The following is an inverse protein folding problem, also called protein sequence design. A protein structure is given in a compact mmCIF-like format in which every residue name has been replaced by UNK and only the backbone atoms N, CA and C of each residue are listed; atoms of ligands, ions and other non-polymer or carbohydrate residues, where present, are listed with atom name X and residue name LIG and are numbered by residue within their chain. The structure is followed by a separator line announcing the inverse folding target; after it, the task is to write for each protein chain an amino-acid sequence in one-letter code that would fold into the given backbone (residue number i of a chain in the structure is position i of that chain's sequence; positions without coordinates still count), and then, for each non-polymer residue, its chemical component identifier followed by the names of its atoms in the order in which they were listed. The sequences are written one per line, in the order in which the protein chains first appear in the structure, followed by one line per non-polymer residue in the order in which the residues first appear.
data_IF_644983546468
#
_entry.id   IF_644983546468
#
_cell.length_a   1.000
_cell.length_b   1.000
_cell.length_c   1.000
_cell.angle_alpha   90.00
_cell.angle_beta   90.00
_cell.angle_gamma   90.00
#
_symmetry.space_group_name_H-M   'P 1'
#
loop_
_entity.id
_entity.type
_entity.pdbx_description
1 polymer ?
#
# COMPACT_ATOMS: atom_id res chain seq x y z
N UNK A 1 -22.50 -27.01 -35.97
CA UNK A 1 -23.03 -25.57 -35.71
C UNK A 1 -22.16 -24.75 -34.64
N UNK A 2 -20.82 -24.38 -34.79
CA UNK A 2 -19.77 -23.78 -33.77
C UNK A 2 -18.99 -22.74 -34.35
N UNK A 3 -19.62 -21.78 -34.44
CA UNK A 3 -18.91 -20.43 -35.21
C UNK A 3 -18.80 -19.43 -34.28
N UNK A 4 -19.54 -19.18 -33.22
CA UNK A 4 -19.95 -18.35 -32.73
C UNK A 4 -19.77 -17.79 -31.07
N UNK A 5 -18.65 -18.94 -30.43
CA UNK A 5 -17.64 -18.87 -29.08
C UNK A 5 -16.53 -19.85 -29.00
N UNK A 6 -16.14 -18.74 -27.89
CA UNK A 6 -14.66 -19.43 -27.30
C UNK A 6 -14.96 -20.63 -27.10
N UNK A 7 -13.69 -21.19 -27.10
CA UNK A 7 -13.82 -22.67 -25.97
C UNK A 7 -13.93 -22.65 -24.95
N UNK A 8 -13.96 -23.57 -24.13
CA UNK A 8 -14.50 -23.49 -22.46
C UNK A 8 -13.29 -22.83 -21.97
N UNK A 9 -12.21 -23.63 -22.64
CA UNK A 9 -11.13 -23.29 -22.08
C UNK A 9 -10.51 -21.76 -21.75
N UNK A 10 -10.05 -21.17 -23.28
CA UNK A 10 -10.13 -19.95 -23.72
C UNK A 10 -11.32 -19.01 -22.48
N UNK A 11 -12.64 -19.37 -22.27
CA UNK A 11 -13.18 -18.71 -21.46
C UNK A 11 -12.50 -18.81 -20.12
N UNK A 12 -12.57 -19.72 -19.42
CA UNK A 12 -12.05 -20.37 -18.15
C UNK A 12 -10.82 -19.25 -18.26
N UNK A 13 -9.18 -19.41 -18.99
CA UNK A 13 -8.10 -18.84 -19.01
C UNK A 13 -8.72 -17.23 -18.88
N UNK A 14 -9.57 -16.39 -19.81
CA UNK A 14 -9.93 -15.24 -19.60
C UNK A 14 -10.22 -15.01 -17.96
N UNK A 15 -11.08 -15.46 -17.45
CA UNK A 15 -11.78 -15.14 -16.17
C UNK A 15 -10.70 -15.20 -14.97
N UNK A 16 -10.37 -16.44 -15.15
CA UNK A 16 -9.36 -16.14 -14.28
C UNK A 16 -8.45 -15.20 -13.92
N UNK A 17 -7.76 -15.40 -15.42
CA UNK A 17 -6.37 -14.41 -15.40
C UNK A 17 -6.86 -12.96 -15.20
N UNK A 18 -8.34 -12.32 -15.40
CA UNK A 18 -8.59 -10.76 -15.35
C UNK A 18 -9.13 -10.81 -13.87
N UNK A 19 -9.46 -12.11 -12.92
CA UNK A 19 -9.79 -11.85 -11.85
C UNK A 19 -8.46 -11.41 -11.02
N UNK A 20 -7.50 -12.39 -11.51
CA UNK A 20 -6.15 -12.41 -10.91
C UNK A 20 -5.26 -11.11 -11.18
N UNK A 21 -5.27 -10.39 -12.55
CA UNK A 21 -5.43 -8.74 -12.78
C UNK A 21 -5.55 -7.89 -11.81
N UNK A 22 -7.05 -8.09 -11.62
CA UNK A 22 -7.82 -7.21 -10.88
C UNK A 22 -7.09 -7.31 -9.43
N UNK A 23 -7.07 -8.44 -9.31
CA UNK A 23 -6.40 -8.48 -7.77
C UNK A 23 -5.20 -8.18 -7.41
N UNK A 24 -3.44 -8.44 -8.81
CA UNK A 24 -2.95 -7.84 -8.61
C UNK A 24 -2.68 -6.41 -8.76
N UNK A 25 -3.19 -5.63 -9.92
CA UNK A 25 -3.85 -4.26 -9.50
C UNK A 25 -4.09 -3.61 -8.08
N UNK A 26 -5.12 -4.33 -7.45
CA UNK A 26 -5.28 -3.67 -6.08
C UNK A 26 -4.19 -4.19 -4.97
N UNK A 27 -3.51 -5.15 -4.88
CA UNK A 27 -2.36 -5.82 -4.20
C UNK A 27 -1.26 -4.78 -4.93
N UNK A 28 -0.74 -4.26 -5.96
CA UNK A 28 0.21 -3.34 -6.47
C UNK A 28 -0.52 -1.86 -5.98
N UNK A 29 -1.46 -1.19 -5.68
CA UNK A 29 -1.75 -0.02 -5.58
C UNK A 29 -1.71 -0.04 -3.84
N UNK A 30 -1.94 -1.37 -3.27
CA UNK A 30 -1.71 -1.81 -1.51
C UNK A 30 -0.66 -0.82 -1.71
N UNK A 31 0.70 -1.99 -1.76
CA UNK A 31 1.91 -1.85 -1.63
C UNK A 31 2.05 -0.32 -2.11
N UNK A 32 1.94 0.36 -3.60
CA UNK A 32 2.82 0.94 -3.36
C UNK A 32 2.41 2.44 -2.79
N UNK A 33 0.97 2.38 -2.21
CA UNK A 33 0.54 3.70 -1.63
C UNK A 33 0.54 3.34 0.14
N UNK A 34 1.11 2.44 -0.17
CA UNK A 34 1.34 1.39 1.64
C UNK A 34 -0.27 1.68 2.50
N UNK A 35 -1.28 1.27 1.90
CA UNK A 35 -2.42 1.12 2.37
C UNK A 35 -2.88 0.44 3.24
N UNK A 36 -1.75 -0.51 3.75
CA UNK A 36 -1.84 -2.18 5.12
C UNK A 36 -0.43 -1.93 5.67
N UNK A 37 -0.77 -1.86 7.14
CA UNK A 37 0.45 -2.33 8.56
C UNK A 37 1.57 -3.11 7.35
N UNK A 38 3.05 -2.65 8.08
CA UNK A 38 4.56 -3.30 7.73
C UNK A 38 4.32 -4.44 7.50
N UNK A 39 3.36 -5.16 8.69
CA UNK A 39 3.33 -6.71 8.76
C UNK A 39 2.50 -7.63 8.06
N UNK A 40 1.72 -6.80 7.31
CA UNK A 40 0.93 -7.27 6.35
C UNK A 40 1.48 -6.79 4.77
N UNK A 41 2.02 -5.84 4.89
CA UNK A 41 2.99 -5.50 3.73
C UNK A 41 4.28 -5.87 2.93
N UNK A 42 4.79 -6.55 4.35
CA UNK A 42 5.94 -7.50 3.81
C UNK A 42 5.24 -9.34 2.70
N UNK A 43 4.38 -9.77 3.55
CA UNK A 43 3.82 -10.96 2.72
C UNK A 43 3.10 -10.32 1.90
N UNK A 44 2.18 -9.17 1.71
CA UNK A 44 1.50 -8.61 0.78
C UNK A 44 2.40 -8.86 -0.43
N UNK A 45 3.98 -8.47 -0.41
CA UNK A 45 4.84 -7.61 -1.49
C UNK A 45 5.47 -9.40 -2.02
N UNK A 46 5.20 -10.71 -0.97
CA UNK A 46 5.36 -11.84 -1.61
C UNK A 46 4.26 -12.30 -2.31
N UNK A 47 3.43 -12.14 -1.81
CA UNK A 47 1.48 -12.40 -2.14
C UNK A 47 1.40 -11.77 -4.12
N UNK A 48 2.18 -10.66 -4.19
CA UNK A 48 1.81 -9.71 -4.97
C UNK A 48 2.89 -10.32 -6.27
N UNK A 49 4.10 -10.89 -5.44
CA UNK A 49 5.06 -11.95 -6.99
C UNK A 49 4.42 -13.34 -7.10
N UNK A 50 3.45 -13.33 -6.07
CA UNK A 50 3.62 -15.12 -6.62
C UNK A 50 2.12 -14.68 -7.52
N UNK A 51 1.31 -13.99 -7.04
CA UNK A 51 -0.08 -13.58 -8.23
C UNK A 51 0.56 -13.20 -9.44
N UNK A 52 1.47 -12.26 -9.91
CA UNK A 52 2.55 -11.46 -10.65
C UNK A 52 2.97 -13.12 -11.69
N UNK A 53 3.44 -13.83 -11.07
CA UNK A 53 4.13 -14.86 -11.46
C UNK A 53 2.97 -15.92 -11.98
N UNK A 54 1.56 -15.79 -11.44
CA UNK A 54 1.21 -16.83 -12.32
C UNK A 54 0.54 -16.32 -13.06
N UNK A 55 -0.24 -15.05 -13.36
CA UNK A 55 -0.51 -14.00 -13.98
C UNK A 55 0.52 -14.66 -15.61
N UNK A 56 1.73 -14.45 -15.32
CA UNK A 56 2.56 -14.20 -16.18
C UNK A 56 2.77 -16.24 -17.15
N UNK A 57 2.81 -16.84 -16.25
CA UNK A 57 2.75 -18.31 -16.87
C UNK A 57 1.36 -18.49 -17.45
N UNK A 58 0.13 -18.37 -16.68
CA UNK A 58 -0.99 -18.93 -17.02
C UNK A 58 -1.40 -17.80 -18.82
N UNK A 59 -0.35 -17.00 -18.85
CA UNK A 59 -0.67 -15.63 -19.61
C UNK A 59 0.27 -16.35 -21.04
N UNK A 60 1.35 -16.83 -20.98
CA UNK A 60 1.89 -17.76 -21.85
C UNK A 60 1.06 -19.08 -22.40
N UNK A 61 0.45 -19.69 -21.57
CA UNK A 61 -0.39 -20.70 -21.43
C UNK A 61 -1.87 -20.02 -22.35
N UNK A 62 -2.43 -19.36 -22.01
CA UNK A 62 -3.45 -18.30 -23.13
C UNK A 62 -2.91 -17.88 -24.29
N UNK A 63 -1.48 -17.37 -24.68
CA UNK A 63 -0.75 -17.37 -25.91
C UNK A 63 -1.28 -18.41 -26.76
N UNK A 64 -0.15 -19.81 -26.17
CA UNK A 64 0.03 -20.76 -26.85
C UNK A 64 -1.40 -20.91 -27.47
N UNK A 65 -2.25 -21.28 -26.85
CA UNK A 65 -3.65 -21.90 -26.65
C UNK A 65 -4.56 -20.91 -27.93
N UNK A 66 -4.40 -19.85 -27.83
CA UNK A 66 -4.68 -18.68 -28.78
C UNK A 66 -4.20 -19.38 -30.12
N UNK A 67 -3.20 -19.16 -30.32
CA UNK A 67 -2.12 -19.46 -31.57
C UNK A 67 -3.06 -21.10 -32.33
N UNK A 68 -2.63 -21.90 -31.55
CA UNK A 68 -3.88 -22.95 -31.76
C UNK A 68 -5.23 -23.23 -32.20
N UNK A 69 -5.86 -21.89 -31.68
CA UNK A 69 -7.34 -21.47 -31.75
C UNK A 69 -8.13 -20.18 -32.72
N UNK A 70 -8.25 -20.49 -33.67
CA UNK A 70 -9.13 -19.32 -34.21
C UNK A 70 -10.09 -18.40 -33.53
N UNK A 71 -10.12 -17.31 -33.09
CA UNK A 71 -11.28 -16.62 -32.20
C UNK A 71 -12.58 -16.54 -33.17
N UNK A 72 -13.47 -16.50 -32.94
CA UNK A 72 -14.97 -16.14 -33.07
C UNK A 72 -15.15 -14.83 -34.14
N UNK A 73 -15.42 -15.03 -34.98
CA UNK A 73 -15.42 -13.46 -35.96
C UNK A 73 -16.38 -12.54 -35.38
N UNK A 74 -15.85 -10.87 -35.46
CA UNK A 74 -16.30 -10.16 -34.73
C UNK A 74 -17.48 -9.36 -35.84
N UNK A 75 -18.57 -8.95 -35.39
CA UNK A 75 -19.58 -8.70 -35.67
C UNK A 75 -19.50 -8.00 -37.25
N UNK A 76 -20.06 -8.29 -38.43
CA UNK A 76 -19.80 -7.84 -39.55
C UNK A 76 -20.16 -6.08 -39.54
N UNK A 77 -21.24 -6.09 -39.17
CA UNK A 77 -22.06 -4.21 -38.82
C UNK A 77 -21.08 -3.13 -38.29
N UNK A 78 -19.87 -3.98 -37.50
CA UNK A 78 -19.19 -3.52 -36.65
C UNK A 78 -18.23 -2.68 -37.15
N UNK A 79 -17.89 -1.15 -36.75
CA UNK A 79 -17.22 0.07 -37.57
C UNK A 79 -15.77 -0.72 -37.84
N UNK A 80 -15.14 -0.10 -39.04
CA UNK A 80 -13.60 -0.55 -39.26
C UNK A 80 -12.80 -0.18 -37.73
N UNK A 81 -13.41 1.14 -37.36
CA UNK A 81 -12.14 1.95 -36.58
C UNK A 81 -12.38 0.68 -35.04
N UNK A 82 -13.72 0.01 -34.18
CA UNK A 82 -14.06 -0.66 -33.67
C UNK A 82 -13.39 -2.31 -33.47
N UNK A 83 -13.24 -2.63 -35.20
CA UNK A 83 -12.38 -4.04 -35.28
C UNK A 83 -10.90 -3.46 -34.80
N UNK A 84 -10.63 -2.45 -35.26
CA UNK A 84 -8.87 -2.30 -35.42
C UNK A 84 -8.80 -2.02 -33.20
N UNK A 85 -9.65 -1.54 -32.87
CA UNK A 85 -9.86 -0.89 -30.82
C UNK A 85 -9.72 -2.50 -30.34
N UNK A 86 -10.91 -3.36 -30.81
CA UNK A 86 -10.57 -4.63 -30.15
C UNK A 86 -9.44 -5.17 -30.50
N UNK A 87 -9.26 -5.28 -31.90
CA UNK A 87 -7.70 -6.01 -32.12
C UNK A 87 -6.67 -5.11 -30.79
N UNK A 88 -6.11 -4.27 -31.18
CA UNK A 88 -5.45 -3.09 -30.61
C UNK A 88 -5.21 -3.48 -29.01
N UNK A 89 -6.24 -3.52 -28.45
CA UNK A 89 -6.73 -3.78 -26.77
C UNK A 89 -6.28 -5.36 -26.43
N UNK A 90 -6.53 -6.23 -27.55
CA UNK A 90 -6.01 -7.53 -27.34
C UNK A 90 -4.48 -7.67 -27.32
N UNK A 91 -3.88 -6.99 -28.32
CA UNK A 91 -2.70 -6.87 -28.17
C UNK A 91 -1.74 -6.18 -27.05
N UNK A 92 -2.29 -5.46 -26.63
CA UNK A 92 -1.86 -4.79 -25.33
C UNK A 92 -2.06 -4.68 -24.10
N UNK A 93 -3.44 -6.27 -23.77
CA UNK A 93 -3.13 -6.93 -22.85
C UNK A 93 -2.09 -7.92 -23.05
N UNK A 94 -2.17 -8.68 -24.20
CA UNK A 94 -1.05 -9.61 -24.43
C UNK A 94 0.75 -9.40 -24.53
N UNK A 95 1.08 -8.54 -24.55
CA UNK A 95 2.11 -7.50 -24.55
C UNK A 95 2.15 -6.83 -22.13
N UNK A 96 0.93 -6.48 -22.40
CA UNK A 96 1.06 -5.65 -20.41
C UNK A 96 1.29 -7.80 -19.77
N UNK A 97 0.56 -8.02 -20.40
CA UNK A 97 0.67 -9.36 -19.49
C UNK A 97 1.75 -10.57 -19.34
N UNK A 98 2.15 -9.76 -19.80
CA UNK A 98 3.57 -10.74 -20.14
C UNK A 98 4.92 -9.66 -19.34
N UNK A 99 4.74 -8.58 -20.02
CA UNK A 99 6.16 -7.66 -19.83
C UNK A 99 5.47 -6.81 -18.91
N UNK A 100 4.75 -6.51 -17.66
CA UNK A 100 4.65 -6.18 -16.53
C UNK A 100 5.23 -7.07 -15.41
N UNK A 101 4.27 -8.32 -15.06
CA UNK A 101 5.28 -9.39 -14.37
C UNK A 101 6.89 -9.45 -14.88
N UNK A 102 7.09 -9.58 -15.85
CA UNK A 102 8.21 -9.87 -16.28
C UNK A 102 9.36 -8.67 -16.22
N UNK A 103 8.78 -7.49 -16.37
CA UNK A 103 9.97 -6.21 -15.63
C UNK A 103 9.90 -6.34 -14.32
N UNK A 104 8.91 -7.06 -13.42
CA UNK A 104 8.96 -7.44 -12.05
C UNK A 104 9.63 -8.28 -11.43
N UNK A 105 9.72 -9.29 -12.23
CA UNK A 105 10.59 -10.41 -11.97
C UNK A 105 12.40 -9.67 -12.66
N UNK A 106 12.61 -8.78 -13.19
CA UNK A 106 13.75 -8.65 -13.50
C UNK A 106 14.29 -7.40 -12.27
N UNK A 107 13.07 -6.95 -11.84
CA UNK A 107 13.01 -5.78 -10.53
C UNK A 107 13.90 -6.70 -9.35
N UNK A 108 12.74 -7.45 -9.10
CA UNK A 108 13.77 -8.56 -7.78
C UNK A 108 14.76 -9.18 -8.06
N UNK A 109 15.42 -9.50 -9.49
CA UNK A 109 16.20 -10.37 -9.85
C UNK A 109 17.60 -9.04 -9.61
N UNK A 110 17.60 -8.01 -9.47
CA UNK A 110 18.45 -7.48 -9.73
C UNK A 110 18.12 -6.48 -8.42
N UNK A 111 17.88 -6.52 -7.02
CA UNK A 111 17.44 -6.10 -5.92
C UNK A 111 18.85 -6.00 -5.33
N UNK A 112 19.40 -5.44 -4.41
CA UNK A 112 20.51 -5.65 -3.56
C UNK A 112 20.06 -6.18 -2.41
N UNK A 113 19.15 -6.20 -2.07
CA UNK A 113 18.59 -7.12 -0.65
C UNK A 113 17.98 -8.58 -0.90
N UNK A 114 18.68 -9.32 -2.63
CA UNK A 114 18.75 -10.53 -2.62
C UNK A 114 17.87 -11.47 -2.38
N UNK A 115 16.25 -10.90 -1.86
CA UNK A 115 15.27 -11.36 -0.97
C UNK A 115 14.22 -12.56 -2.50
N UNK A 116 14.45 -13.91 -1.64
CA UNK A 116 14.30 -14.90 -2.57
C UNK A 116 12.48 -14.87 -2.88
N UNK A 117 11.82 -15.05 -4.08
CA UNK A 117 10.43 -15.04 -4.46
C UNK A 117 9.88 -16.34 -4.15
N UNK A 118 9.28 -16.76 -3.36
CA UNK A 118 8.52 -17.67 -2.76
C UNK A 118 7.13 -17.64 -3.63
N UNK A 119 6.97 -18.26 -4.63
CA UNK A 119 5.80 -18.76 -5.19
C UNK A 119 4.52 -19.45 -4.39
N UNK A 120 3.73 -18.50 -3.58
CA UNK A 120 2.96 -19.01 -2.30
C UNK A 120 3.55 -19.99 -1.16
N UNK A 121 4.88 -19.39 -1.18
CA UNK A 121 5.69 -20.19 0.25
C UNK A 121 5.25 -21.53 -0.42
N UNK A 122 5.11 -22.26 -1.34
CA UNK A 122 5.12 -23.62 -1.60
C UNK A 122 6.92 -23.76 -1.77
N UNK A 123 7.71 -22.97 -2.87
CA UNK A 123 8.92 -23.37 -3.45
C UNK A 123 9.57 -21.96 -4.11
N UNK A 124 10.68 -21.95 -3.65
CA UNK A 124 11.81 -20.30 -4.52
C UNK A 124 11.49 -20.85 -6.12
N UNK A 125 10.87 -19.48 -6.52
CA UNK A 125 11.49 -19.51 -8.03
C UNK A 125 12.48 -18.43 -8.27
N UNK A 126 13.45 -18.94 -9.27
CA UNK A 126 14.70 -18.70 -9.82
C UNK A 126 14.58 -17.42 -10.08
N UNK A 127 16.24 -16.10 -9.65
CA UNK A 127 16.42 -15.15 -10.15
C UNK A 127 16.80 -14.98 -11.45
N UNK A 128 16.52 -14.65 -12.43
CA UNK A 128 17.05 -14.58 -13.62
C UNK A 128 18.26 -14.72 -13.64
N UNK A 129 18.96 -15.90 -14.48
CA UNK A 129 20.24 -15.84 -14.66
C UNK A 129 20.94 -15.19 -15.44
N UNK A 130 22.21 -14.29 -14.65
CA UNK A 130 23.41 -13.17 -15.52
C UNK A 130 22.89 -11.94 -15.00
N UNK A 131 22.09 -12.16 -13.87
CA UNK A 131 21.41 -10.65 -13.02
C UNK A 131 22.67 -10.64 -12.46
N UNK A 132 22.76 -11.47 -11.70
CA UNK A 132 23.24 -11.56 -10.20
C UNK A 132 24.85 -10.87 -10.58
N UNK A 133 25.14 -11.93 -11.46
CA UNK A 133 26.39 -11.33 -11.82
C UNK A 133 27.16 -10.00 -12.41
N UNK A 134 26.35 -9.19 -12.66
CA UNK A 134 26.44 -8.05 -13.32
C UNK A 134 27.01 -6.60 -12.14
N UNK A 135 27.86 -5.78 -12.46
CA UNK A 135 28.48 -5.17 -11.31
C UNK A 135 27.53 -3.95 -11.03
N UNK A 136 27.82 -3.49 -9.84
CA UNK A 136 26.74 -2.78 -8.82
C UNK A 136 25.91 -1.50 -9.88
N UNK A 137 27.00 -0.66 -10.03
CA UNK A 137 26.20 0.39 -10.85
C UNK A 137 25.45 -0.26 -12.10
N UNK A 138 25.29 -1.19 -12.90
CA UNK A 138 24.74 -1.41 -13.73
C UNK A 138 23.22 -2.65 -13.61
N UNK A 139 23.68 -3.23 -12.21
CA UNK A 139 22.77 -3.99 -11.81
C UNK A 139 21.35 -2.50 -10.53
N UNK A 140 22.00 -1.85 -10.24
CA UNK A 140 21.14 -0.35 -10.08
C UNK A 140 20.19 0.14 -11.32
N UNK A 141 21.28 0.65 -11.90
CA UNK A 141 20.38 1.34 -13.05
C UNK A 141 19.33 -0.16 -13.72
N UNK A 142 19.63 -0.79 -13.96
CA UNK A 142 18.88 -2.02 -14.65
C UNK A 142 17.02 -2.41 -13.21
N UNK A 143 17.50 -2.51 -12.59
CA UNK A 143 16.76 -2.22 -11.25
C UNK A 143 15.68 -0.72 -11.30
N UNK A 144 16.38 0.45 -11.03
CA UNK A 144 14.95 1.26 -11.08
C UNK A 144 14.57 1.37 -12.70
N UNK A 145 15.37 1.32 -13.68
CA UNK A 145 14.58 1.12 -15.05
C UNK A 145 13.16 0.00 -14.98
N UNK A 146 13.74 -1.43 -14.40
CA UNK A 146 12.75 -1.92 -14.00
C UNK A 146 11.33 -1.70 -13.29
N UNK A 147 11.76 -1.39 -12.42
CA UNK A 147 10.58 -0.80 -11.59
C UNK A 147 10.11 0.06 -12.16
N UNK A 148 10.83 1.15 -12.92
CA UNK A 148 9.78 2.44 -13.73
C UNK A 148 9.24 1.67 -14.87
N UNK A 149 9.20 0.80 -15.36
CA UNK A 149 8.80 0.17 -16.61
C UNK A 149 7.58 -0.62 -16.17
N UNK A 150 7.89 -1.30 -14.83
CA UNK A 150 6.74 -1.80 -14.20
C UNK A 150 5.95 -1.10 -13.77
N UNK A 151 5.73 0.14 -12.62
CA UNK A 151 4.69 0.87 -12.61
C UNK A 151 3.82 1.73 -13.71
N UNK A 152 4.64 2.26 -14.42
CA UNK A 152 3.91 2.40 -15.66
C UNK A 152 3.76 2.07 -16.47
N UNK A 153 3.72 0.85 -17.25
CA UNK A 153 3.02 -0.77 -17.55
C UNK A 153 2.13 -0.95 -16.68
N UNK A 154 1.86 -1.03 -15.74
CA UNK A 154 0.83 -1.05 -14.92
C UNK A 154 -0.39 -0.08 -14.79
N UNK A 155 -0.40 1.36 -15.24
CA UNK A 155 -0.97 1.90 -14.86
C UNK A 155 -1.36 2.52 -16.39
N UNK A 156 -0.47 1.83 -17.61
CA UNK A 156 -1.26 1.87 -19.22
C UNK A 156 -2.26 0.58 -18.94
N UNK A 157 -2.03 -0.36 -18.19
CA UNK A 157 -2.61 -1.40 -18.20
C UNK A 157 -3.94 -1.18 -17.77
N UNK A 158 -4.17 -0.39 -16.89
CA UNK A 158 -5.28 -0.13 -15.91
C UNK A 158 -6.52 0.68 -16.76
N UNK A 159 -5.30 1.82 -17.31
CA UNK A 159 -6.14 2.39 -18.66
C UNK A 159 -7.01 1.93 -19.30
N UNK A 160 -5.93 0.82 -20.32
CA UNK A 160 -7.01 -0.44 -21.05
C UNK A 160 -7.39 -1.61 -20.54
N UNK A 161 -7.63 -1.11 -19.28
CA UNK A 161 -8.78 -2.07 -19.00
C UNK A 161 -10.09 -1.55 -18.38
N UNK A 162 -10.45 -0.58 -17.97
CA UNK A 162 -11.19 0.73 -17.94
C UNK A 162 -12.14 0.98 -19.67
N UNK A 163 -10.95 1.07 -20.58
CA UNK A 163 -11.60 1.11 -21.82
C UNK A 163 -12.19 0.03 -22.42
N UNK A 164 -11.45 -1.54 -22.14
CA UNK A 164 -11.89 -2.54 -22.59
C UNK A 164 -13.05 -2.55 -21.80
N UNK A 165 -13.46 -2.63 -20.58
CA UNK A 165 -14.87 -2.94 -19.68
C UNK A 165 -15.79 -2.44 -20.13
N UNK A 166 -15.27 -0.75 -20.64
CA UNK A 166 -16.25 0.15 -21.16
C UNK A 166 -16.65 0.16 -22.56
N UNK A 167 -15.67 -0.71 -23.66
CA UNK A 167 -16.28 -0.96 -24.76
C UNK A 167 -16.97 -2.17 -24.94
N UNK A 168 -16.90 -3.28 -23.33
CA UNK A 168 -17.85 -4.66 -23.29
C UNK A 168 -19.10 -3.76 -22.94
N UNK A 169 -19.33 -2.67 -22.14
CA UNK A 169 -20.24 -2.62 -21.92
C UNK A 169 -20.73 -1.79 -22.73
N UNK A 170 -20.32 -0.76 -23.41
CA UNK A 170 -21.10 0.04 -25.06
C UNK A 170 -22.11 -1.36 -25.67
N UNK A 171 -21.38 -2.30 -25.88
CA UNK A 171 -21.55 -3.16 -26.60
C UNK A 171 -22.80 -3.97 -26.63
N UNK A 172 -22.95 -3.94 -25.09
CA UNK A 172 -23.88 -5.30 -24.34
C UNK A 172 -25.43 -4.14 -24.40
N UNK A 173 -25.11 -2.79 -23.75
CA UNK A 173 -25.79 -1.59 -23.47
C UNK A 173 -26.66 -0.83 -24.88
N UNK A 174 -25.78 -0.07 -25.62
CA UNK A 174 -26.20 0.68 -26.29
C UNK A 174 -26.30 -0.05 -27.81
N UNK A 175 -25.14 -0.86 -28.38
CA UNK A 175 -24.86 -1.62 -29.86
C UNK A 175 -26.01 -2.96 -29.93
N UNK A 176 -26.21 -3.12 -28.33
CA UNK A 176 -26.66 -4.76 -28.35
C UNK A 176 -26.19 -6.07 -29.11
N UNK A 177 -25.12 -5.96 -29.41
CA UNK A 177 -24.47 -7.05 -30.23
C UNK A 177 -23.96 -8.31 -29.28
N UNK A 178 -23.51 -9.15 -29.61
CA UNK A 178 -23.43 -10.46 -29.23
C UNK A 178 -22.06 -10.83 -28.68
N UNK A 179 -21.13 -9.68 -28.67
CA UNK A 179 -19.37 -9.52 -28.48
C UNK A 179 -19.65 -10.30 -27.12
N UNK A 180 -20.31 -9.62 -26.13
CA UNK A 180 -19.91 -10.29 -24.48
C UNK A 180 -20.67 -11.27 -24.81
N UNK A 181 -21.00 -12.48 -25.32
CA UNK A 181 -21.94 -13.64 -25.10
C UNK A 181 -20.30 -14.63 -25.74
N UNK A 182 -19.63 -14.06 -26.63
CA UNK A 182 -18.71 -15.45 -26.93
C UNK A 182 -17.57 -15.15 -25.51
N UNK A 183 -17.46 -14.31 -24.51
CA UNK A 183 -17.06 -14.48 -23.12
C UNK A 183 -17.77 -14.87 -22.17
N UNK A 184 -18.99 -14.98 -22.01
CA UNK A 184 -20.15 -15.46 -20.62
C UNK A 184 -19.82 -16.47 -20.18
N UNK A 185 -19.40 -17.23 -19.43
CA UNK A 185 -19.62 -18.69 -18.65
C UNK A 185 -20.52 -19.32 -18.67
N UNK A 186 -21.10 -20.05 -19.66
CA UNK A 186 -22.87 -20.48 -19.69
C UNK A 186 -23.55 -20.61 -18.16
N UNK A 187 -24.14 -19.99 -18.40
CA UNK A 187 -25.60 -19.24 -17.42
C UNK A 187 -26.47 -20.46 -18.56
N UNK A 188 -26.53 -21.64 -18.24
CA UNK A 188 -27.54 -22.33 -18.30
C UNK A 188 -28.55 -21.90 -17.46
N UNK A 189 -29.87 -21.20 -18.14
CA UNK A 189 -30.81 -20.96 -17.66
C UNK A 189 -31.56 -21.95 -17.48
N UNK A 190 -31.65 -22.00 -15.92
CA UNK A 190 -32.69 -23.18 -14.82
C UNK A 190 -31.20 -24.30 -14.20
N UNK A 191 -30.97 -23.46 -12.92
CA UNK A 191 -30.88 -24.52 -12.05
C UNK A 191 -31.16 -23.67 -10.58
N UNK A 192 -31.88 -23.91 -9.41
CA UNK A 192 -32.03 -23.80 -8.45
C UNK A 192 -30.76 -24.12 -7.63
N UNK A 193 -29.88 -23.36 -7.08
CA UNK A 193 -29.39 -24.36 -6.11
C UNK A 193 -28.74 -23.19 -5.26
N UNK A 194 -28.30 -23.44 -3.74
CA UNK A 194 -28.64 -22.42 -2.71
C UNK A 194 -27.43 -21.60 -2.11
N UNK A 195 -27.62 -20.74 -1.57
CA UNK A 195 -26.24 -19.78 -1.30
C UNK A 195 -25.87 -20.57 0.29
N UNK A 196 -25.37 -20.88 0.49
CA UNK A 196 -24.45 -21.66 1.54
C UNK A 196 -23.49 -20.18 2.45
N UNK A 197 -24.69 -20.05 3.26
CA UNK A 197 -24.05 -18.86 4.37
C UNK A 197 -22.90 -19.47 5.40
N UNK A 198 -21.93 -19.14 5.38
CA UNK A 198 -20.72 -19.72 6.65
C UNK A 198 -21.32 -18.28 7.93
N UNK A 199 -22.25 -19.20 8.69
CA UNK A 199 -22.07 -18.29 10.52
C UNK A 199 -20.61 -18.80 10.94
N UNK A 200 -20.34 -17.75 11.45
CA UNK A 200 -19.69 -18.10 12.60
C UNK A 200 -20.22 -17.56 13.88
N UNK A 201 -19.83 -18.31 14.86
CA UNK A 201 -20.59 -18.40 15.90
C UNK A 201 -19.82 -17.65 16.94
N UNK A 202 -20.03 -16.22 17.14
CA UNK A 202 -19.17 -15.50 18.55
C UNK A 202 -19.98 -16.32 19.99
N UNK A 203 -18.99 -16.93 20.71
CA UNK A 203 -19.14 -16.65 22.52
C UNK A 203 -18.74 -15.39 22.47
N UNK A 204 -19.33 -15.14 23.88
CA UNK A 204 -19.13 -13.50 24.56
C UNK A 204 -18.43 -13.84 25.72
N UNK A 205 -17.69 -13.72 26.15
CA UNK A 205 -17.27 -13.43 27.65
C UNK A 205 -17.30 -12.47 28.29
N UNK A 206 -17.11 -11.78 29.67
CA UNK A 206 -17.36 -10.66 30.61
C UNK A 206 -16.33 -9.83 30.07
N UNK A 207 -16.25 -8.40 29.90
CA UNK A 207 -15.12 -7.80 29.75
C UNK A 207 -14.83 -6.84 30.95
N UNK A 208 -13.37 -7.43 31.46
CA UNK A 208 -12.78 -6.48 32.10
C UNK A 208 -12.41 -5.08 31.56
N UNK A 209 -12.24 -4.28 31.74
CA UNK A 209 -12.08 -2.79 31.07
C UNK A 209 -10.75 -2.89 30.47
N UNK A 210 -10.80 -2.94 29.11
CA UNK A 210 -9.42 -3.42 28.29
C UNK A 210 -8.60 -2.07 28.15
N UNK A 211 -7.27 -2.24 28.18
CA UNK A 211 -6.69 -0.68 27.79
C UNK A 211 -7.00 -0.52 26.73
N UNK A 212 -6.71 0.98 25.96
CA UNK A 212 -7.16 1.35 24.88
C UNK A 212 -6.30 1.10 23.67
N UNK A 213 -6.80 0.44 22.35
CA UNK A 213 -5.91 0.15 21.59
C UNK A 213 -5.74 1.32 20.66
N UNK A 214 -4.93 1.65 19.76
CA UNK A 214 -5.03 2.06 18.31
C UNK A 214 -5.13 1.84 17.81
N UNK A 215 -6.23 2.15 17.15
CA UNK A 215 -6.47 1.81 15.12
C UNK A 215 -5.69 2.88 14.39
N UNK A 216 -4.34 1.97 13.97
CA UNK A 216 -3.05 2.25 13.35
C UNK A 216 -3.55 2.78 11.84
N UNK A 217 -4.72 2.09 11.44
CA UNK A 217 -5.42 2.74 10.19
C UNK A 217 -6.26 3.99 10.11
N UNK A 218 -6.44 4.88 11.19
CA UNK A 218 -7.08 5.98 11.23
C UNK A 218 -6.21 7.14 11.95
N UNK A 219 -5.09 6.61 13.06
CA UNK A 219 -3.81 7.02 13.72
C UNK A 219 -3.09 7.33 12.80
N UNK A 220 -2.75 8.89 13.22
CA UNK A 220 -0.71 9.29 12.26
C UNK A 220 -0.03 10.04 13.18
N UNK A 221 0.89 9.80 13.67
CA UNK A 221 1.59 11.60 13.89
C UNK A 221 2.76 11.96 12.53
N UNK A 222 2.50 12.71 11.87
CA UNK A 222 2.81 13.54 11.08
C UNK A 222 3.61 14.68 11.55
N UNK A 223 4.36 14.90 10.65
CA UNK A 223 5.28 16.85 11.27
C UNK A 223 5.85 17.49 9.50
N UNK A 224 5.76 18.42 9.59
CA UNK A 224 6.10 19.29 8.66
C UNK A 224 7.15 20.61 9.38
N UNK A 225 7.67 21.00 8.01
CA UNK A 225 8.42 22.05 8.27
C UNK A 225 8.98 22.32 7.15
N UNK A 226 9.61 23.80 6.87
CA UNK A 226 9.91 24.21 5.09
C UNK A 226 11.80 23.62 5.07
N UNK A 227 12.35 23.56 3.81
CA UNK A 227 13.45 23.52 3.66
C UNK A 227 13.78 24.54 2.44
N UNK A 228 14.68 25.59 2.45
CA UNK A 228 14.74 26.52 1.92
C UNK A 228 13.56 27.25 1.58
N UNK A 229 12.84 27.66 2.54
CA UNK A 229 11.44 27.83 2.04
C UNK A 229 10.34 26.93 1.18
N UNK A 230 10.52 25.52 0.77
CA UNK A 230 9.96 25.02 0.53
C UNK A 230 8.87 23.98 1.45
N UNK A 231 7.68 24.26 1.65
CA UNK A 231 6.93 23.13 2.58
C UNK A 231 7.36 22.12 2.27
N UNK A 232 7.64 20.75 2.97
CA UNK A 232 7.91 19.43 2.97
C UNK A 232 6.85 18.68 4.51
N UNK A 233 6.49 17.96 4.18
CA UNK A 233 5.45 17.00 4.71
C UNK A 233 6.42 15.70 5.12
N UNK A 234 6.45 15.06 6.44
CA UNK A 234 6.29 13.53 6.56
C UNK A 234 5.27 13.18 7.78
N UNK A 235 5.53 11.72 7.78
CA UNK A 235 5.14 10.80 8.95
C UNK A 235 6.04 9.76 9.64
N UNK A 236 5.16 9.18 10.32
CA UNK A 236 5.93 7.99 10.87
C UNK A 236 5.51 6.99 10.73
N UNK A 237 5.92 5.91 10.27
CA UNK A 237 5.24 4.79 9.81
C UNK A 237 4.96 3.38 10.98
N UNK A 238 6.09 3.97 12.02
CA UNK A 238 6.10 2.87 12.70
C UNK A 238 6.49 3.25 14.24
N UNK A 239 5.26 3.66 15.18
CA UNK A 239 4.74 3.88 16.17
C UNK A 239 3.83 2.92 16.90
N UNK A 240 4.09 3.17 18.64
CA UNK A 240 3.48 2.50 19.37
C UNK A 240 2.44 3.37 20.44
N UNK A 241 1.40 3.36 21.07
CA UNK A 241 0.82 3.99 22.27
C UNK A 241 0.60 2.95 23.01
N UNK A 242 0.97 3.13 24.55
CA UNK A 242 0.13 2.02 25.38
C UNK A 242 -0.50 3.53 26.23
N UNK A 243 -1.76 3.35 26.71
CA UNK A 243 -2.58 4.33 26.81
C UNK A 243 -3.37 4.08 28.32
N UNK A 244 -3.23 4.12 29.08
CA UNK A 244 -4.07 4.01 30.30
C UNK A 244 -4.72 5.59 30.21
N UNK A 245 -5.52 4.81 30.24
CA UNK A 245 -6.96 6.73 30.45
C UNK A 245 -8.04 6.26 30.62
N UNK A 246 -8.91 7.03 31.83
CA UNK A 246 -10.08 7.15 32.19
C UNK A 246 -9.99 8.93 32.73
N UNK A 247 -11.37 9.48 31.85
CA UNK A 247 -11.37 10.93 32.46
C UNK A 247 -12.05 10.95 33.92
N UNK A 248 -12.72 9.87 34.37
CA UNK A 248 -12.61 10.08 35.79
C UNK A 248 -11.64 9.72 36.74
N UNK A 249 -10.45 9.32 36.64
CA UNK A 249 -9.24 9.20 36.92
C UNK A 249 -7.64 9.61 36.59
N UNK A 250 -8.06 11.12 36.09
CA UNK A 250 -6.78 11.59 35.45
C UNK A 250 -5.28 11.55 36.21
N UNK A 251 -5.17 11.52 37.25
CA UNK A 251 -4.03 11.21 38.18
C UNK A 251 -3.20 9.43 38.35
N UNK A 252 -4.35 8.93 37.40
CA UNK A 252 -3.75 7.54 37.60
C UNK A 252 -3.11 7.36 35.89
N UNK A 253 -3.68 8.43 34.86
CA UNK A 253 -3.47 8.28 33.39
C UNK A 253 -2.12 8.34 33.38
N UNK A 254 -1.90 7.26 32.32
CA UNK A 254 -0.45 6.96 31.78
C UNK A 254 -0.54 6.85 30.23
N UNK A 255 0.46 7.93 29.19
CA UNK A 255 0.70 7.68 27.98
C UNK A 255 2.22 7.31 28.02
N UNK A 256 2.39 6.37 27.13
CA UNK A 256 3.49 5.90 26.42
C UNK A 256 3.69 5.98 25.13
N UNK A 257 4.48 6.71 24.11
CA UNK A 257 4.00 6.60 23.21
C UNK A 257 5.71 6.07 22.87
N UNK A 258 6.20 5.42 21.75
CA UNK A 258 7.47 5.05 20.85
C UNK A 258 7.86 5.11 19.88
N UNK A 259 8.22 5.59 19.05
CA UNK A 259 7.88 6.21 17.78
C UNK A 259 9.28 5.49 17.07
N UNK A 260 9.55 4.34 16.21
CA UNK A 260 10.82 4.21 15.48
C UNK A 260 11.12 5.24 14.43
N UNK A 261 11.97 6.19 14.39
CA UNK A 261 12.65 7.29 14.15
C UNK A 261 13.01 7.07 12.57
N UNK A 262 13.73 6.01 12.51
CA UNK A 262 14.10 5.61 11.07
C UNK A 262 12.56 5.13 10.05
N UNK A 263 11.48 5.38 10.64
CA UNK A 263 9.88 4.90 10.05
C UNK A 263 9.42 5.92 9.05
N UNK A 264 10.48 7.40 9.37
CA UNK A 264 9.60 8.77 8.80
C UNK A 264 10.37 8.73 7.39
N UNK A 265 8.93 9.10 6.51
CA UNK A 265 8.44 9.46 5.07
C UNK A 265 8.29 10.08 4.90
N UNK A 266 8.35 10.64 3.74
CA UNK A 266 8.45 12.10 3.08
C UNK A 266 8.01 11.88 1.79
N UNK A 267 7.36 12.55 0.90
CA UNK A 267 6.62 12.53 -0.63
C UNK A 267 8.65 12.78 -1.30
N UNK A 268 9.32 13.39 -0.37
CA UNK A 268 10.74 13.41 -1.30
C UNK A 268 11.88 12.23 -1.05
N UNK A 269 12.15 11.70 -2.20
CA UNK A 269 13.07 10.66 -1.99
C UNK A 269 14.41 10.88 -1.56
N UNK A 270 15.10 12.23 -1.93
CA UNK A 270 16.46 12.57 -1.17
C UNK A 270 15.70 12.21 0.54
N UNK A 271 14.87 12.82 0.95
CA UNK A 271 15.01 13.20 2.60
C UNK A 271 14.51 11.86 3.00
N UNK A 272 14.34 10.89 2.46
CA UNK A 272 13.97 9.47 2.43
C UNK A 272 15.25 8.57 3.12
N UNK A 273 16.27 9.39 2.43
CA UNK A 273 17.54 8.31 2.90
C UNK A 273 18.53 8.92 3.12
N UNK A 274 17.96 10.51 3.70
CA UNK A 274 18.68 11.28 4.38
C UNK A 274 17.96 10.98 6.09
N UNK A 275 16.82 11.39 6.38
CA UNK A 275 16.29 11.69 7.71
C UNK A 275 16.61 10.47 8.49
N UNK A 276 16.84 9.43 8.24
CA UNK A 276 17.51 7.98 8.97
C UNK A 276 18.93 8.36 9.57
N UNK A 277 19.96 8.93 8.66
CA UNK A 277 21.15 8.96 9.31
C UNK A 277 21.49 9.92 10.38
N UNK A 278 22.78 9.73 10.55
CA UNK A 278 23.23 10.15 11.92
C UNK A 278 22.99 12.09 12.00
N UNK A 279 22.87 12.40 11.04
CA UNK A 279 22.65 14.11 11.22
C UNK A 279 21.56 14.56 11.53
N UNK A 280 20.82 13.72 11.14
CA UNK A 280 19.06 13.30 11.18
C UNK A 280 18.79 12.85 12.29
N UNK A 281 17.91 11.84 12.23
CA UNK A 281 17.28 10.98 13.60
C UNK A 281 18.43 9.60 14.16
N UNK A 282 19.44 10.15 13.22
CA UNK A 282 20.29 8.45 13.72
C UNK A 282 19.88 7.25 13.83
N UNK A 283 19.42 6.85 13.05
CA UNK A 283 17.70 5.78 13.60
C UNK A 283 18.45 4.59 13.79
N UNK A 284 20.07 3.91 13.09
CA UNK A 284 20.89 3.08 13.82
C UNK A 284 21.23 2.90 15.13
N UNK A 285 21.89 4.26 15.57
CA UNK A 285 21.87 4.00 16.88
C UNK A 285 20.95 4.77 18.26
N UNK A 286 20.13 5.56 17.63
CA UNK A 286 18.99 5.94 18.15
C UNK A 286 17.82 5.71 17.15
N UNK A 287 17.24 4.57 17.86
CA UNK A 287 16.49 4.06 16.77
C UNK A 287 14.93 4.68 16.95
N UNK A 288 15.04 4.98 18.08
CA UNK A 288 13.61 5.29 19.08
C UNK A 288 13.70 6.52 19.39
N UNK A 289 12.25 7.27 19.33
CA UNK A 289 11.67 8.65 20.21
C UNK A 289 11.08 7.94 21.30
N UNK A 290 10.85 9.05 22.08
CA UNK A 290 9.86 8.36 23.25
C UNK A 290 8.93 9.84 23.54
N UNK A 291 7.73 9.71 24.26
CA UNK A 291 6.64 10.52 24.52
C UNK A 291 6.25 9.95 26.24
N UNK A 292 6.41 10.33 26.91
CA UNK A 292 6.10 9.43 28.82
C UNK A 292 5.32 10.69 29.12
N UNK A 293 3.88 10.40 29.28
CA UNK A 293 3.55 11.01 30.34
C UNK A 293 3.46 11.01 31.43
N UNK A 294 3.79 12.48 32.64
CA UNK A 294 3.73 12.11 34.17
C UNK A 294 2.60 12.65 34.88
N UNK A 295 1.82 13.59 34.29
CA UNK A 295 0.88 14.41 34.53
C UNK A 295 -0.10 14.34 33.22
N UNK A 296 -1.73 14.38 33.52
CA UNK A 296 -2.48 15.32 32.77
C UNK A 296 -3.28 15.61 33.29
N UNK A 297 -3.69 16.99 33.00
CA UNK A 297 -4.62 17.71 33.20
C UNK A 297 -6.14 18.15 32.48
N UNK A 298 -7.42 17.94 32.71
CA UNK A 298 -8.39 18.24 31.97
C UNK A 298 -8.42 20.34 31.99
N UNK A 299 -8.36 20.47 30.58
CA UNK A 299 -9.06 22.18 30.60
C UNK A 299 -10.47 22.25 30.35
N UNK A 300 -11.56 21.12 30.33
CA UNK A 300 -12.70 21.60 30.17
C UNK A 300 -13.14 21.03 29.18
N UNK A 301 -14.28 20.72 29.01
CA UNK A 301 -14.91 19.78 27.73
C UNK A 301 -14.29 18.52 27.49
N UNK A 302 -13.67 18.68 26.01
CA UNK A 302 -13.31 17.96 25.16
C UNK A 302 -11.86 17.94 25.06
N UNK A 303 -11.19 18.81 26.22
CA UNK A 303 -9.41 19.48 25.72
C UNK A 303 -8.79 18.84 27.64
N UNK A 304 -7.51 18.54 26.50
CA UNK A 304 -6.39 18.23 27.94
C UNK A 304 -5.09 18.64 27.76
N UNK A 305 -4.31 18.57 28.97
CA UNK A 305 -2.71 18.45 28.57
C UNK A 305 -2.34 17.68 29.29
N UNK A 306 -1.38 16.71 28.28
CA UNK A 306 -0.28 16.02 28.52
C UNK A 306 1.22 16.03 29.15
N UNK A 307 1.44 16.18 30.18
CA UNK A 307 2.34 16.77 30.83
C UNK A 307 3.96 15.49 30.84
N UNK A 308 4.76 15.86 30.10
CA UNK A 308 5.52 14.61 29.94
C UNK A 308 7.08 15.01 29.74
N UNK A 309 7.99 13.64 29.33
CA UNK A 309 8.95 13.90 28.87
C UNK A 309 9.40 13.43 27.66
N UNK A 310 9.72 14.29 26.26
CA UNK A 310 10.02 13.83 24.76
C UNK A 310 11.26 13.57 24.93
N UNK A 311 11.64 12.38 24.28
CA UNK A 311 12.77 12.26 23.68
C UNK A 311 13.09 11.72 22.46
N UNK A 312 14.49 12.67 21.42
CA UNK A 312 14.83 12.41 20.92
C UNK A 312 15.83 12.72 20.47
N UNK A 313 16.63 11.40 20.03
CA UNK A 313 18.38 11.47 19.72
C UNK A 313 18.71 11.00 21.02
N UNK A 314 18.33 10.38 21.73
CA UNK A 314 18.51 10.26 23.70
C UNK A 314 18.29 11.93 24.36
N UNK A 315 18.09 12.31 23.22
CA UNK A 315 18.41 13.74 23.83
C UNK A 315 16.80 13.94 24.52
N UNK A 316 16.55 14.36 26.02
CA UNK A 316 15.46 14.59 27.04
C UNK A 316 14.85 15.74 26.87
N UNK A 317 13.70 16.46 26.61
CA UNK A 317 13.12 17.50 27.41
C UNK A 317 11.48 17.13 27.80
N UNK A 318 11.59 18.53 28.74
CA UNK A 318 9.74 18.47 29.20
C UNK A 318 9.06 19.15 28.07
N UNK A 319 7.99 17.82 27.67
CA UNK A 319 7.00 18.07 26.28
C UNK A 319 5.44 18.28 27.07
N UNK A 320 4.77 19.39 26.95
CA UNK A 320 3.35 19.18 26.90
C UNK A 320 2.49 19.15 25.54
N UNK A 321 1.72 18.08 25.53
CA UNK A 321 0.65 17.80 24.45
C UNK A 321 -0.64 18.40 24.86
N UNK A 322 -0.80 19.19 24.10
CA UNK A 322 -2.43 19.96 24.11
C UNK A 322 -2.85 19.14 23.26
N UNK A 323 -4.22 18.48 23.77
CA UNK A 323 -5.02 17.67 22.85
C UNK A 323 -6.74 17.39 22.95
N UNK A 324 -7.42 18.01 22.09
CA UNK A 324 -8.61 17.14 21.78
C UNK A 324 -9.07 15.99 21.98
N UNK A 325 -10.08 14.74 23.11
CA UNK A 325 -10.18 13.77 22.93
C UNK A 325 -12.15 13.62 23.49
N UNK A 326 -12.50 12.92 22.13
CA UNK A 326 -13.51 12.49 22.67
C UNK A 326 -14.03 11.10 22.38
N UNK A 327 -14.92 10.82 23.11
CA UNK A 327 -15.01 9.36 23.89
C UNK A 327 -16.43 8.99 23.70
N UNK A 328 -16.84 8.19 22.78
CA UNK A 328 -18.18 7.41 22.45
C UNK A 328 -18.20 6.04 22.84
N UNK A 329 -18.71 5.57 23.69
CA UNK A 329 -18.61 4.53 24.58
C UNK A 329 -17.53 3.77 24.34
N UNK A 330 -17.14 2.53 23.49
CA UNK A 330 -15.60 1.91 23.54
C UNK A 330 -15.36 2.85 22.92
N UNK A 331 -15.26 3.64 21.57
CA UNK A 331 -14.67 4.55 20.71
C UNK A 331 -14.02 5.71 21.47
N UNK A 332 -12.67 5.84 20.79
CA UNK A 332 -12.08 7.42 21.55
C UNK A 332 -11.13 8.03 20.21
N UNK A 333 -11.42 8.91 19.80
CA UNK A 333 -10.70 9.98 19.05
C UNK A 333 -10.06 11.03 19.17
N UNK A 334 -8.73 10.89 19.38
CA UNK A 334 -8.05 12.34 19.86
C UNK A 334 -7.59 12.97 18.58
N UNK A 335 -6.96 14.49 18.52
CA UNK A 335 -6.35 14.61 17.84
C UNK A 335 -5.20 16.05 18.55
N UNK A 336 -4.49 16.23 17.93
CA UNK A 336 -3.24 16.97 18.39
C UNK A 336 -2.48 17.81 17.54
N UNK A 337 -2.26 19.21 17.20
CA UNK A 337 -1.57 20.28 17.35
C UNK A 337 -0.35 20.93 17.63
N UNK A 338 0.48 20.23 17.85
CA UNK A 338 1.73 21.08 18.31
C UNK A 338 2.78 21.35 17.41
N UNK A 339 4.21 21.68 18.21
CA UNK A 339 5.42 21.97 17.39
C UNK A 339 6.58 22.00 18.17
N UNK A 340 7.70 21.35 18.12
CA UNK A 340 9.00 21.21 19.03
C UNK A 340 9.93 22.36 17.83
N UNK A 341 10.79 22.44 18.39
CA UNK A 341 12.18 22.62 17.84
C UNK A 341 13.38 22.08 17.52
N UNK A 342 13.72 21.62 16.43
CA UNK A 342 14.04 20.15 15.91
C UNK A 342 15.74 20.36 16.38
N UNK A 343 15.89 21.65 16.66
CA UNK A 343 17.73 21.71 17.11
C UNK A 343 18.00 21.52 18.77
N UNK A 344 16.80 21.61 19.27
CA UNK A 344 16.95 21.19 21.08
C UNK A 344 17.41 19.31 21.08
N UNK A 345 16.87 18.79 20.06
CA UNK A 345 17.30 17.47 20.08
C UNK A 345 18.44 17.18 18.87
N UNK A 346 19.26 17.67 18.81
CA UNK A 346 20.03 17.96 17.91
C UNK A 346 19.81 17.19 16.24
N UNK A 347 18.35 17.49 15.74
CA UNK A 347 18.25 16.88 14.79
C UNK A 347 18.74 17.93 13.16
N UNK A 348 19.73 17.40 12.63
CA UNK A 348 19.95 18.37 11.47
C UNK A 348 20.70 19.61 11.84
N UNK A 349 21.46 19.67 13.15
CA UNK A 349 22.11 20.79 13.99
C UNK A 349 23.38 20.74 13.25
N UNK A 350 24.18 19.94 13.03
CA UNK A 350 25.86 20.36 12.70
C UNK A 350 25.70 20.65 10.92
N UNK A 351 24.59 20.34 10.33
CA UNK A 351 24.38 20.29 8.52
C UNK A 351 23.74 21.99 9.01
N UNK A 352 23.18 22.28 9.87
CA UNK A 352 22.45 23.55 10.00
C UNK A 352 21.78 24.26 11.17
N UNK A 353 23.14 24.89 11.58
CA UNK A 353 23.17 25.09 12.93
C UNK A 353 22.29 26.21 13.22
N UNK A 354 21.81 27.03 12.23
CA UNK A 354 21.30 28.49 12.57
C UNK A 354 20.02 28.13 11.72
N UNK A 355 19.33 26.87 11.37
CA UNK A 355 18.19 26.84 10.96
C UNK A 355 17.68 27.92 9.46
N UNK A 356 18.88 27.92 9.13
CA UNK A 356 18.79 28.53 7.76
C UNK A 356 18.33 28.19 6.60
N UNK A 357 18.53 26.90 6.52
CA UNK A 357 17.60 26.07 6.04
C UNK A 357 16.33 25.41 5.84
N UNK A 358 16.34 24.90 6.79
CA UNK A 358 15.18 24.39 7.51
C UNK A 358 14.97 24.32 8.59
N UNK A 359 13.48 24.53 8.92
CA UNK A 359 12.90 25.42 9.75
C UNK A 359 13.20 24.84 11.09
N UNK A 360 13.12 25.62 11.56
CA UNK A 360 13.47 25.13 13.49
C UNK A 360 12.44 24.46 14.26
N UNK A 361 11.01 25.11 13.98
CA UNK A 361 9.90 24.56 14.19
C UNK A 361 9.47 23.89 13.29
N UNK A 362 9.16 22.18 13.83
CA UNK A 362 8.74 21.11 13.01
C UNK A 362 7.31 21.22 13.82
N UNK A 363 6.09 21.31 13.11
CA UNK A 363 4.77 20.92 13.31
C UNK A 363 4.64 19.83 13.34
N UNK A 364 3.61 19.45 14.38
CA UNK A 364 3.81 18.20 14.33
C UNK A 364 1.48 18.09 14.25
N UNK A 365 1.38 17.11 13.78
CA UNK A 365 -0.42 17.12 13.66
C UNK A 365 -0.43 15.54 13.76
N UNK A 366 -1.25 15.14 15.09
CA UNK A 366 -1.32 13.69 15.91
C UNK A 366 -3.21 13.95 15.39
N UNK A 367 -2.98 12.34 15.08
CA UNK A 367 -4.27 11.89 15.29
C UNK A 367 -4.27 10.20 15.81
N UNK A 368 -5.10 9.84 17.05
CA UNK A 368 -4.94 8.80 17.46
C UNK A 368 -6.53 8.19 17.77
N UNK A 369 -7.20 7.56 16.96
CA UNK A 369 -8.29 6.56 17.08
C UNK A 369 -8.10 5.02 17.67
N UNK A 370 -9.23 5.11 19.03
CA UNK A 370 -8.82 3.64 19.53
C UNK A 370 -9.75 2.73 20.03
N UNK A 371 -9.99 2.11 20.52
CA UNK A 371 -11.13 1.20 21.05
C UNK A 371 -10.71 0.40 22.24
N UNK A 372 -11.93 -0.02 22.91
CA UNK A 372 -11.45 -0.88 24.28
C UNK A 372 -12.30 -2.24 23.87
#
# INVERSE_FOLDING_TARGET
MSGDRYTKVAITLHWVIALMIIGQLGTGIIMGYNLVDKSILFPMYQFHKSLGLSVLVLSVVRLLWRLGHKPPALPAHMPTWEKWGARLSHYGFYFFMIFVPFSGWVLVSTSSFGMPTMWFNLFEWPHIPGLDTMTDGTKEQVNQWSETFHVYMAYAMLGLLFLHIGAALKHHFIDKDNVMHHMIPLIKAKSKLPLALVLFSCLSFPAQAAPWKVDHLTSFISFEGKNSGEVFTGKFLEWEADIDFDPAKLEEAKILVTIKTGSAKTLNMIYNKTLPKEEWFNAEETPKATFESNKIKSLGGDKYEAHGKLTIKNITHDFILPFTLKIDADEAAMTADTKINRLDFDVGKKADPAGDFVSKDIALSIRVDADQ
#
